data_IF_666402561621
#
_entry.id   IF_666402561621
#
_cell.length_a   1.000
_cell.length_b   1.000
_cell.length_c   1.000
_cell.angle_alpha   90.00
_cell.angle_beta   90.00
_cell.angle_gamma   90.00
#
_symmetry.space_group_name_H-M   'P 1'
#
loop_
_entity.id
_entity.type
_entity.pdbx_description
1 polymer ?
#
# COMPACT_ATOMS: atom_id res chain seq x y z
N UNK A 1 -22.74 13.13 -3.61
CA UNK A 1 -21.92 11.76 -2.89
C UNK A 1 -20.83 12.77 -2.61
N UNK A 2 -20.21 12.40 -1.36
CA UNK A 2 -19.18 13.20 -0.85
C UNK A 2 -17.96 12.82 -1.26
N UNK A 3 -17.21 13.75 -2.61
CA UNK A 3 -15.99 13.84 -3.04
C UNK A 3 -14.89 13.05 -1.65
N UNK A 4 -14.58 13.52 -1.28
CA UNK A 4 -13.95 12.40 -0.23
C UNK A 4 -13.63 11.56 0.54
N UNK A 5 -15.33 11.01 0.43
CA UNK A 5 -15.47 9.52 0.85
C UNK A 5 -15.32 8.95 -0.22
N UNK A 6 -15.32 9.18 -1.57
CA UNK A 6 -15.44 8.89 -3.24
C UNK A 6 -13.98 8.48 -3.08
N UNK A 7 -12.53 9.65 -2.82
CA UNK A 7 -11.32 9.21 -3.04
C UNK A 7 -11.05 8.21 -1.78
N UNK A 8 -11.71 8.41 -0.58
CA UNK A 8 -10.84 7.28 0.48
C UNK A 8 -11.47 5.69 -0.20
N UNK A 9 -12.19 4.91 -0.60
CA UNK A 9 -12.74 4.59 -1.23
C UNK A 9 -12.03 4.20 -2.39
N UNK A 10 -11.49 4.83 -3.40
CA UNK A 10 -10.69 4.56 -4.24
C UNK A 10 -8.97 3.67 -3.95
N UNK A 11 -8.86 5.10 -2.59
CA UNK A 11 -7.50 4.92 -2.79
C UNK A 11 -7.53 3.70 -1.45
N UNK A 12 -8.37 3.24 -1.41
CA UNK A 12 -8.25 1.65 -0.44
C UNK A 12 -8.69 0.70 -1.21
N UNK A 13 -9.33 1.18 -2.48
CA UNK A 13 -9.27 0.02 -3.57
C UNK A 13 -7.91 -0.69 -3.82
N UNK A 14 -7.16 0.97 -4.48
CA UNK A 14 -5.57 0.32 -4.79
C UNK A 14 -4.99 0.12 -4.03
N UNK A 15 -5.27 -0.31 -2.66
CA UNK A 15 -4.17 -0.41 -1.52
C UNK A 15 -4.41 -2.06 -1.79
N UNK A 16 -5.99 -2.36 -1.49
CA UNK A 16 -5.78 -3.98 -1.75
C UNK A 16 -5.44 -4.68 -2.83
N UNK A 17 -5.69 -3.94 -4.04
CA UNK A 17 -5.72 -4.27 -5.22
C UNK A 17 -3.88 -4.59 -6.01
N UNK A 18 -3.38 -3.39 -5.17
CA UNK A 18 -1.62 -3.61 -5.33
C UNK A 18 -1.20 -1.90 -5.60
N UNK A 19 0.07 -1.87 -4.79
CA UNK A 19 0.53 -0.80 -5.45
C UNK A 19 2.31 -1.24 -5.62
N UNK A 20 2.57 -0.59 -6.68
CA UNK A 20 4.14 -0.90 -6.96
C UNK A 20 5.09 -0.72 -6.01
N UNK A 21 5.98 -1.30 -6.12
CA UNK A 21 6.68 -1.72 -5.34
C UNK A 21 8.23 -1.57 -6.02
N UNK A 22 8.94 -0.33 -5.63
CA UNK A 22 10.60 0.21 -6.05
C UNK A 22 11.30 -0.44 -5.11
N UNK A 23 12.57 -1.13 -5.48
CA UNK A 23 13.85 -1.71 -4.41
C UNK A 23 14.17 0.33 -3.98
N UNK A 24 14.44 1.14 -4.55
CA UNK A 24 14.84 2.21 -3.99
C UNK A 24 14.08 3.31 -3.02
N UNK A 25 12.51 3.69 -3.18
CA UNK A 25 11.46 4.11 -2.74
C UNK A 25 10.94 3.58 -1.72
N UNK A 26 10.67 1.82 -1.99
CA UNK A 26 9.87 1.12 -1.44
C UNK A 26 8.06 1.28 -2.08
N UNK A 27 7.07 0.77 -1.31
CA UNK A 27 5.97 1.21 -1.68
C UNK A 27 5.43 2.53 -0.50
N UNK A 28 4.35 3.35 -1.92
CA UNK A 28 3.84 4.40 -1.22
C UNK A 28 2.50 4.65 -0.85
N UNK A 29 2.07 4.72 0.62
CA UNK A 29 0.85 4.99 0.18
C UNK A 29 -0.34 5.75 -0.91
N UNK A 30 -1.09 4.76 -1.06
CA UNK A 30 -2.14 5.75 -2.07
C UNK A 30 -3.04 6.74 -1.93
N UNK A 31 -3.08 7.17 -0.87
CA UNK A 31 -3.90 8.15 -0.09
C UNK A 31 -2.53 9.71 -0.38
N UNK A 32 -1.86 9.74 1.11
CA UNK A 32 -0.86 10.77 0.94
C UNK A 32 0.22 10.70 0.21
N UNK A 33 0.87 9.54 -0.35
CA UNK A 33 2.04 9.33 -1.15
C UNK A 33 3.30 9.24 -0.01
N UNK A 34 3.20 9.27 1.28
CA UNK A 34 4.00 8.77 2.09
C UNK A 34 4.56 7.36 2.14
N UNK A 35 5.56 7.21 2.45
CA UNK A 35 6.43 5.61 2.52
C UNK A 35 5.68 5.01 3.14
N UNK A 36 5.11 3.58 2.87
CA UNK A 36 4.78 3.14 3.54
C UNK A 36 5.75 1.80 4.05
N UNK A 37 5.27 1.49 5.48
CA UNK A 37 6.45 0.30 6.24
C UNK A 37 5.95 -0.86 5.96
N UNK A 38 7.11 -1.46 5.24
CA UNK A 38 6.81 -3.36 5.14
C UNK A 38 6.27 -4.05 6.92
N UNK A 39 5.38 -4.73 7.24
CA UNK A 39 4.57 -4.83 8.20
C UNK A 39 4.88 -6.66 8.31
N UNK A 40 4.44 -7.01 7.06
CA UNK A 40 4.70 -8.90 6.46
C UNK A 40 4.90 -8.84 5.09
N UNK A 41 6.01 -9.61 4.96
CA UNK A 41 6.23 -10.27 3.66
C UNK A 41 6.12 -11.63 3.74
N UNK A 42 5.56 -11.67 2.29
CA UNK A 42 4.77 -13.69 2.27
C UNK A 42 6.30 -14.15 1.60
N UNK A 43 6.31 -15.15 1.33
CA UNK A 43 7.50 -15.99 0.86
C UNK A 43 7.06 -15.76 -0.50
N UNK A 44 8.38 -16.65 -1.32
CA UNK A 44 8.03 -16.35 -3.09
C UNK A 44 7.08 -17.32 -3.63
N UNK A 45 6.35 -17.14 -4.20
CA UNK A 45 5.36 -17.70 -5.24
C UNK A 45 5.86 -17.65 -6.71
N UNK A 46 6.68 -18.43 -7.05
CA UNK A 46 7.18 -18.39 -8.13
C UNK A 46 8.32 -17.00 -8.47
N UNK A 47 8.22 -16.87 -8.89
CA UNK A 47 9.12 -15.46 -9.65
C UNK A 47 8.56 -13.79 -9.01
N UNK A 48 7.25 -14.00 -8.17
CA UNK A 48 6.26 -13.15 -7.60
C UNK A 48 7.06 -13.24 -6.06
N UNK A 49 7.10 -11.96 -5.54
CA UNK A 49 6.37 -11.99 -3.67
C UNK A 49 5.49 -10.94 -3.46
N UNK A 50 4.68 -11.20 -2.54
CA UNK A 50 3.80 -10.13 -2.03
C UNK A 50 4.29 -9.64 -0.55
N UNK A 51 4.10 -8.56 -0.23
CA UNK A 51 4.42 -7.31 0.78
C UNK A 51 3.29 -6.58 0.91
N UNK A 52 2.95 -7.12 2.21
CA UNK A 52 2.19 -6.00 2.89
C UNK A 52 2.66 -4.70 3.50
N UNK A 53 2.13 -3.09 3.94
CA UNK A 53 2.83 -2.38 4.52
C UNK A 53 1.35 -1.71 5.05
N UNK A 54 1.88 -0.94 5.75
CA UNK A 54 1.19 0.01 6.93
C UNK A 54 1.68 1.48 6.46
N UNK A 55 1.07 2.69 6.71
CA UNK A 55 1.50 4.10 6.14
C UNK A 55 1.88 4.37 7.62
N UNK A 56 2.84 5.01 7.77
CA UNK A 56 3.18 6.14 8.65
C UNK A 56 2.77 7.29 8.97
N UNK A 57 2.17 7.82 8.56
CA UNK A 57 1.82 9.26 8.72
C UNK A 57 0.49 8.89 9.55
N UNK A 58 0.26 9.64 10.56
CA UNK A 58 -0.57 9.77 11.87
C UNK A 58 -1.83 10.76 11.05
N UNK A 59 -1.43 11.64 10.19
CA UNK A 59 -2.46 12.52 9.44
C UNK A 59 -3.27 11.77 8.57
N UNK A 60 -3.10 10.30 8.57
CA UNK A 60 -3.43 9.79 6.62
C UNK A 60 -4.76 9.21 7.24
N UNK A 61 -5.87 8.95 6.67
CA UNK A 61 -7.16 8.27 7.19
C UNK A 61 -6.64 6.99 6.43
N UNK A 62 -6.08 6.11 5.67
CA UNK A 62 -5.68 4.91 5.64
C UNK A 62 -4.91 3.83 6.70
N UNK A 63 -3.80 5.26 7.73
CA UNK A 63 -3.34 4.92 8.72
C UNK A 63 -4.04 4.80 9.95
N UNK A 64 -5.12 5.72 10.01
CA UNK A 64 -5.65 5.96 10.94
C UNK A 64 -7.34 4.99 10.97
N UNK A 65 -7.05 3.89 10.17
CA UNK A 65 -8.33 2.91 9.63
C UNK A 65 -7.10 1.63 9.66
N UNK A 66 -6.14 1.47 9.54
CA UNK A 66 -4.73 0.73 9.70
C UNK A 66 -5.08 -0.01 8.18
N UNK A 67 -5.55 0.77 6.90
CA UNK A 67 -5.48 -0.16 6.08
C UNK A 67 -4.17 -1.02 5.51
N UNK A 68 -4.42 -2.29 5.28
CA UNK A 68 -2.79 -2.69 4.72
C UNK A 68 -2.56 -2.16 2.91
N UNK A 69 -1.60 -1.66 2.95
CA UNK A 69 -1.56 -2.05 1.52
C UNK A 69 -0.84 -3.06 0.73
N UNK A 70 -0.87 -3.86 -0.41
CA UNK A 70 -0.50 -5.00 -0.67
C UNK A 70 0.34 -4.31 -1.57
N UNK A 71 1.86 -5.01 -2.00
CA UNK A 71 2.88 -4.98 -2.89
C UNK A 71 3.05 -5.57 -3.67
N UNK A 72 3.06 -6.21 -5.11
CA UNK A 72 3.94 -7.12 -5.64
C UNK A 72 5.10 -6.56 -5.87
N UNK A 73 6.31 -7.05 -5.73
CA UNK A 73 7.61 -7.22 -6.51
C UNK A 73 8.10 -8.70 -7.08
N UNK A 74 8.47 -8.25 -8.61
CA UNK A 74 9.09 -9.72 -9.04
C UNK A 74 10.20 -9.25 -9.29
N UNK A 75 10.79 -10.85 -9.44
CA UNK A 75 12.48 -10.75 -9.67
C UNK A 75 12.78 -10.42 -11.25
N UNK A 76 14.08 -9.13 -10.73
CA UNK A 76 13.95 -8.26 -12.10
C UNK A 76 14.57 -9.65 -13.19
#
# INVERSE_FOLDING_TARGET
MNVEVASLVEAKRRAESGVDYSPRTGARCPWCGGRARIYRTLPWDGAARVRYHLCRSTACPLAALRVTIKSVEVDP
#
